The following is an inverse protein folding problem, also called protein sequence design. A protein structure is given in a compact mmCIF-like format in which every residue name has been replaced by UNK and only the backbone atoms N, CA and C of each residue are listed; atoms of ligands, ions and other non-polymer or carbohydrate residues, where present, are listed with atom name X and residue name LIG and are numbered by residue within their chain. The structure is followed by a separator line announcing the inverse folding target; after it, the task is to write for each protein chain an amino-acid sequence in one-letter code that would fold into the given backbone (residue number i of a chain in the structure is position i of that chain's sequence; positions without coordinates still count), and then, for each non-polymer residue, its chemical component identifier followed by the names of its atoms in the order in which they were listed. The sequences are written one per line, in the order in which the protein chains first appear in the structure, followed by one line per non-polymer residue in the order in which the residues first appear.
data_IF_000609935690
#
_entry.id   IF_000609935690
#
_cell.length_a   1.000
_cell.length_b   1.000
_cell.length_c   1.000
_cell.angle_alpha   90.00
_cell.angle_beta   90.00
_cell.angle_gamma   90.00
#
_symmetry.space_group_name_H-M   'P 1'
#
loop_
_entity.id
_entity.type
_entity.pdbx_description
1 polymer ?
#
# COMPACT_ATOMS: atom_id res chain seq x y z
N UNK A 1 -3.09 -28.49 -8.47
CA UNK A 1 -2.18 -27.55 -7.96
C UNK A 1 -2.11 -26.02 -9.01
N UNK A 2 -2.69 -25.20 -8.95
CA UNK A 2 -2.56 -24.12 -9.86
C UNK A 2 -1.17 -23.48 -9.50
N UNK A 3 -0.14 -23.38 -10.40
CA UNK A 3 1.07 -22.48 -10.68
C UNK A 3 0.57 -20.86 -10.46
N UNK A 4 1.27 -20.40 -9.76
CA UNK A 4 1.39 -18.64 -9.76
C UNK A 4 2.16 -18.07 -11.27
N UNK A 5 1.32 -17.63 -11.71
CA UNK A 5 1.42 -17.04 -13.07
C UNK A 5 2.69 -15.80 -13.14
N UNK A 6 3.39 -15.72 -13.70
CA UNK A 6 4.86 -14.82 -13.26
C UNK A 6 4.18 -13.92 -13.45
N UNK A 7 4.75 -12.60 -12.44
CA UNK A 7 4.03 -11.45 -12.08
C UNK A 7 5.17 -10.68 -12.97
N UNK A 8 4.43 -9.82 -13.87
CA UNK A 8 5.21 -9.17 -14.73
C UNK A 8 6.06 -7.87 -14.44
N UNK A 9 7.36 -7.27 -14.32
CA UNK A 9 8.00 -6.94 -13.72
C UNK A 9 7.86 -5.03 -14.41
N UNK A 10 7.00 -5.12 -15.27
CA UNK A 10 6.59 -3.87 -15.87
C UNK A 10 5.23 -3.58 -15.91
N UNK A 11 3.99 -4.69 -14.62
CA UNK A 11 3.16 -3.92 -14.20
C UNK A 11 3.39 -2.44 -13.14
N UNK A 12 3.08 -1.10 -13.69
CA UNK A 12 2.55 -0.21 -13.11
C UNK A 12 2.00 -0.60 -11.79
N UNK A 13 2.31 -0.57 -10.81
CA UNK A 13 1.76 -1.42 -9.65
C UNK A 13 -0.30 -1.60 -9.60
N UNK A 14 -0.26 -2.71 -9.82
CA UNK A 14 -2.01 -2.92 -9.51
C UNK A 14 -2.63 -2.25 -8.49
N UNK A 15 -3.55 -1.14 -8.60
CA UNK A 15 -4.38 -0.63 -8.50
C UNK A 15 -4.98 -1.58 -7.03
N UNK A 16 -5.37 -2.57 -7.17
CA UNK A 16 -5.49 -3.60 -6.18
C UNK A 16 -5.36 -3.84 -5.23
N UNK A 17 -3.83 -4.01 -5.65
CA UNK A 17 -2.66 -4.16 -4.54
C UNK A 17 -2.07 -2.51 -3.95
N UNK A 18 -2.18 -1.84 -4.43
CA UNK A 18 -1.78 -0.57 -3.73
C UNK A 18 -3.10 -0.15 -2.67
N UNK A 19 -4.56 -0.47 -2.97
CA UNK A 19 -5.58 -0.37 -1.95
C UNK A 19 -5.54 -0.99 -1.19
N UNK A 20 -5.09 -2.11 -1.70
CA UNK A 20 -5.07 -3.43 -0.24
C UNK A 20 -3.61 -3.21 0.64
N UNK A 21 -3.12 -2.23 0.06
CA UNK A 21 -1.60 -1.87 1.27
C UNK A 21 -2.13 -0.40 2.04
N UNK A 22 -2.63 0.22 1.16
CA UNK A 22 -3.11 1.78 1.79
C UNK A 22 -3.83 1.43 3.13
N UNK A 23 -5.21 0.52 2.69
CA UNK A 23 -6.02 -0.25 3.79
C UNK A 23 -5.19 -0.72 4.73
N UNK A 24 -4.28 -1.70 4.76
CA UNK A 24 -3.84 -2.31 5.65
C UNK A 24 -2.72 -1.10 6.85
N UNK A 25 -1.94 -0.21 6.45
CA UNK A 25 -1.72 0.40 7.06
C UNK A 25 -2.63 1.59 7.63
N UNK A 26 -3.81 1.83 7.24
CA UNK A 26 -4.75 2.82 7.75
C UNK A 26 -5.71 1.96 8.34
N UNK A 27 -5.84 0.50 8.74
CA UNK A 27 -6.27 -0.21 9.86
C UNK A 27 -5.49 -0.13 10.70
N UNK A 28 -4.54 0.15 11.21
CA UNK A 28 -3.44 0.12 11.62
C UNK A 28 -4.35 0.62 13.29
N UNK A 29 -3.97 0.18 14.82
CA UNK A 29 -4.39 1.06 15.60
C UNK A 29 -3.34 2.11 16.09
N UNK A 30 -3.44 3.15 15.71
CA UNK A 30 -2.59 4.05 16.72
C UNK A 30 -3.06 4.34 18.24
N UNK A 31 -1.62 4.16 19.02
CA UNK A 31 -1.63 5.04 20.11
C UNK A 31 -1.88 6.09 20.56
N UNK A 32 -1.59 6.90 19.58
CA UNK A 32 -1.30 8.30 19.75
C UNK A 32 -1.38 8.98 18.43
N UNK A 33 -1.65 10.09 18.15
CA UNK A 33 -2.15 11.73 17.10
C UNK A 33 -0.25 11.06 16.69
N UNK A 34 0.59 11.01 16.87
CA UNK A 34 1.95 10.84 16.31
C UNK A 34 2.19 9.82 15.50
N UNK A 35 1.87 8.40 15.58
CA UNK A 35 1.70 7.27 15.14
C UNK A 35 0.23 7.33 13.88
N UNK A 36 -0.81 8.29 14.26
CA UNK A 36 -1.44 8.36 13.40
C UNK A 36 -1.20 8.95 12.18
N UNK A 37 -0.45 10.07 12.67
CA UNK A 37 0.35 10.98 11.57
C UNK A 37 1.20 9.93 10.49
N UNK A 38 2.06 9.14 11.41
CA UNK A 38 3.07 8.62 10.92
C UNK A 38 2.16 7.07 9.82
N UNK A 39 1.25 6.53 10.07
CA UNK A 39 0.65 5.82 8.64
C UNK A 39 -0.14 6.81 7.81
N UNK A 40 -0.60 7.87 8.31
CA UNK A 40 -1.15 9.06 6.97
C UNK A 40 0.21 9.03 6.00
N UNK A 41 0.78 9.63 6.47
CA UNK A 41 2.14 10.03 5.46
C UNK A 41 2.73 8.43 4.64
N UNK A 42 2.62 7.48 5.47
CA UNK A 42 3.31 6.40 4.74
C UNK A 42 2.51 5.88 3.45
N UNK A 43 0.80 5.87 4.17
CA UNK A 43 -0.15 5.81 3.08
C UNK A 43 0.23 6.61 1.85
N UNK A 44 0.47 7.88 1.90
CA UNK A 44 0.18 9.14 1.11
C UNK A 44 2.06 8.66 0.78
N UNK A 45 2.45 8.07 0.79
CA UNK A 45 3.89 7.98 0.01
C UNK A 45 3.82 6.69 -0.98
N UNK A 46 3.00 5.96 -0.81
CA UNK A 46 2.78 4.65 -1.60
C UNK A 46 1.53 5.20 -2.46
N UNK A 47 0.81 5.84 -2.07
CA UNK A 47 -0.09 6.21 -3.33
C UNK A 47 0.42 7.30 -4.81
N UNK A 48 1.53 8.40 -3.93
CA UNK A 48 2.72 8.80 -4.44
C UNK A 48 3.73 7.88 -5.61
N UNK A 49 4.40 7.21 -4.74
CA UNK A 49 5.37 6.04 -5.76
C UNK A 49 4.16 5.79 -6.89
N UNK A 50 2.87 5.15 -6.66
CA UNK A 50 2.39 4.78 -7.65
C UNK A 50 1.77 5.31 -8.97
N UNK A 51 1.95 7.58 -8.49
CA UNK A 51 1.80 7.70 -9.50
C UNK A 51 3.10 8.47 -10.54
N UNK A 52 4.03 8.08 -9.60
CA UNK A 52 5.71 8.24 -10.32
C UNK A 52 6.08 7.04 -11.40
#
# INVERSE_FOLDING_TARGET
MVAPKPQDPRSSADPELIAAKVNEILSKTAENLSEEAAFLEEAHRILNEALA
#
